data_IF_672265405597
#
_entry.id   IF_672265405597
#
_cell.length_a   1.000
_cell.length_b   1.000
_cell.length_c   1.000
_cell.angle_alpha   90.00
_cell.angle_beta   90.00
_cell.angle_gamma   90.00
#
_symmetry.space_group_name_H-M   'P 1'
#
loop_
_entity.id
_entity.type
_entity.pdbx_description
1 polymer ?
#
# COMPACT_ATOMS: atom_id res chain seq x y z
N UNK A 1 -43.42 20.79 10.25
CA UNK A 1 -41.89 20.40 9.28
C UNK A 1 -41.52 20.69 8.57
N UNK A 2 -40.93 21.88 8.14
CA UNK A 2 -40.78 22.39 6.91
C UNK A 2 -40.07 22.00 5.97
N UNK A 3 -40.66 21.09 4.96
CA UNK A 3 -40.10 20.67 3.67
C UNK A 3 -39.14 21.34 2.98
N UNK A 4 -39.06 22.31 3.16
CA UNK A 4 -38.21 23.56 2.32
C UNK A 4 -36.84 23.58 3.43
N UNK A 5 -37.24 23.27 4.61
CA UNK A 5 -35.83 23.32 5.36
C UNK A 5 -35.13 21.77 5.24
N UNK A 6 -36.26 20.87 4.98
CA UNK A 6 -35.44 19.42 4.51
C UNK A 6 -34.80 19.60 3.55
N UNK A 7 -35.32 20.23 2.29
CA UNK A 7 -34.34 20.32 0.80
C UNK A 7 -33.24 21.14 0.88
N UNK A 8 -33.20 22.26 1.95
CA UNK A 8 -31.35 23.18 1.84
C UNK A 8 -30.92 21.83 3.22
N UNK A 9 -31.37 21.41 3.98
CA UNK A 9 -30.10 20.79 4.85
C UNK A 9 -29.76 19.43 3.64
N UNK A 10 -31.07 18.89 3.04
CA UNK A 10 -30.50 17.97 2.02
C UNK A 10 -28.91 18.50 0.94
N UNK A 11 -29.28 19.75 0.34
CA UNK A 11 -28.30 19.93 -0.39
C UNK A 11 -26.91 20.89 0.42
N UNK A 12 -27.05 21.34 1.44
CA UNK A 12 -25.92 21.23 2.13
C UNK A 12 -25.10 19.85 2.52
N UNK A 13 -25.95 19.28 2.67
CA UNK A 13 -25.43 17.54 3.34
C UNK A 13 -24.09 17.21 1.93
N UNK A 14 -25.13 17.05 0.62
CA UNK A 14 -24.78 16.87 -0.58
C UNK A 14 -23.26 17.77 -0.70
N UNK A 15 -22.84 18.87 -0.61
CA UNK A 15 -22.52 19.92 -1.39
C UNK A 15 -21.14 19.61 0.05
N UNK A 16 -21.54 19.17 1.04
CA UNK A 16 -20.47 19.00 1.94
C UNK A 16 -20.17 17.30 2.15
N UNK A 17 -20.73 16.49 1.64
CA UNK A 17 -20.21 14.78 0.86
C UNK A 17 -19.47 14.84 -0.55
N UNK A 18 -19.46 15.79 -1.13
CA UNK A 18 -18.90 16.38 -2.65
C UNK A 18 -17.63 17.18 -2.32
N UNK A 19 -17.76 17.69 -1.03
CA UNK A 19 -16.31 18.60 -0.35
C UNK A 19 -15.39 17.75 0.18
N UNK A 20 -16.09 16.67 0.60
CA UNK A 20 -15.43 15.27 0.89
C UNK A 20 -14.15 15.09 0.30
N UNK A 21 -12.51 14.94 0.15
CA UNK A 21 -11.92 14.46 -0.21
C UNK A 21 -12.16 12.59 0.23
N UNK A 22 -11.67 12.27 -1.13
CA UNK A 22 -12.18 10.65 -0.80
C UNK A 22 -11.42 10.02 -0.05
N UNK A 23 -12.18 9.27 0.90
CA UNK A 23 -11.13 8.56 1.97
C UNK A 23 -10.60 7.65 1.22
N UNK A 24 -8.89 7.80 1.52
CA UNK A 24 -7.57 7.26 0.83
C UNK A 24 -8.03 5.61 0.82
N UNK A 25 -8.59 5.32 0.92
CA UNK A 25 -8.07 3.59 0.72
C UNK A 25 -6.86 3.31 -0.08
N UNK A 26 -5.54 3.41 0.44
CA UNK A 26 -4.48 3.53 0.20
C UNK A 26 -3.58 2.73 -0.66
N UNK A 27 -4.48 1.51 -1.62
CA UNK A 27 -3.68 0.86 -2.60
C UNK A 27 -4.37 0.95 -3.61
N UNK A 28 -5.63 1.66 -4.06
CA UNK A 28 -6.40 2.05 -5.62
C UNK A 28 -5.94 3.94 -5.61
N UNK A 29 -4.77 3.74 -6.55
CA UNK A 29 -4.80 5.07 -7.75
C UNK A 29 -4.31 5.80 -7.59
N UNK A 30 -3.40 6.38 -6.80
CA UNK A 30 -2.14 7.52 -7.10
C UNK A 30 -1.57 7.57 -8.63
N UNK A 31 -1.14 6.44 -9.57
CA UNK A 31 -0.80 6.26 -11.01
C UNK A 31 -1.71 6.75 -11.79
N UNK A 32 -3.22 6.96 -11.42
CA UNK A 32 -4.42 7.26 -12.32
C UNK A 32 -4.57 9.31 -12.22
N UNK A 33 -3.80 9.54 -11.15
CA UNK A 33 -3.61 11.28 -11.27
C UNK A 33 -2.90 11.56 -12.48
N UNK A 34 -3.51 12.50 -13.27
CA UNK A 34 -2.97 13.34 -14.49
C UNK A 34 -2.11 14.46 -14.27
N UNK A 35 -2.66 15.17 -13.00
CA UNK A 35 -1.73 16.48 -12.62
C UNK A 35 -0.80 15.70 -11.58
N UNK A 36 0.74 16.04 -12.58
CA UNK A 36 2.38 15.96 -11.64
C UNK A 36 1.94 16.97 -10.21
N UNK A 37 1.51 17.41 -9.95
CA UNK A 37 1.84 17.87 -8.18
C UNK A 37 0.79 17.37 -7.82
N UNK A 38 -0.59 16.85 -8.27
CA UNK A 38 -1.42 15.84 -7.73
C UNK A 38 -0.88 14.58 -6.96
N UNK A 39 -0.21 14.07 -8.20
CA UNK A 39 0.35 12.83 -8.20
C UNK A 39 1.24 12.91 -7.16
N UNK A 40 2.88 13.49 -7.32
CA UNK A 40 3.42 13.82 -6.04
C UNK A 40 3.00 14.16 -4.15
N UNK A 41 1.98 15.24 -4.21
CA UNK A 41 1.21 14.86 -3.21
C UNK A 41 0.66 13.09 -2.67
N UNK A 42 0.16 12.92 -3.71
CA UNK A 42 -0.99 11.66 -3.14
C UNK A 42 0.56 10.56 -2.71
N UNK A 43 2.13 10.72 -3.42
CA UNK A 43 2.89 9.96 -2.60
C UNK A 43 3.28 10.38 -1.60
N UNK A 44 3.51 11.41 -1.33
CA UNK A 44 4.24 12.34 -0.52
C UNK A 44 3.48 11.58 0.78
N UNK A 45 1.97 11.54 1.03
CA UNK A 45 0.97 11.21 1.67
C UNK A 45 1.12 9.36 1.74
N UNK A 46 1.03 8.96 1.27
CA UNK A 46 1.62 7.53 1.38
C UNK A 46 2.80 6.98 1.82
N UNK A 47 3.60 7.69 1.59
CA UNK A 47 5.30 7.54 2.27
C UNK A 47 4.99 7.69 3.47
N UNK A 48 4.19 9.17 4.30
CA UNK A 48 4.43 9.72 5.31
C UNK A 48 3.25 8.53 6.12
N UNK A 49 2.37 7.99 5.84
CA UNK A 49 1.29 6.92 6.19
C UNK A 49 2.01 5.38 6.42
N UNK A 50 3.17 5.19 5.32
CA UNK A 50 3.79 4.11 5.55
C UNK A 50 4.54 4.49 6.81
N UNK A 51 5.42 5.06 6.88
CA UNK A 51 6.44 5.70 7.72
C UNK A 51 5.81 5.99 9.35
N UNK A 52 4.50 6.70 9.19
CA UNK A 52 3.43 6.59 10.45
C UNK A 52 3.48 5.02 10.97
N UNK A 53 2.80 3.89 9.57
CA UNK A 53 2.68 2.33 10.41
C UNK A 53 3.93 1.41 10.49
N UNK A 54 4.77 2.10 9.61
CA UNK A 54 6.13 1.76 9.93
C UNK A 54 7.01 2.28 11.61
N UNK A 55 6.19 2.80 12.22
CA UNK A 55 6.73 2.91 13.69
C UNK A 55 5.60 1.31 14.15
N UNK A 56 6.41 0.70 15.76
CA UNK A 56 7.04 -0.73 15.48
C UNK A 56 6.27 -1.51 15.42
N UNK A 57 5.32 -2.44 14.55
CA UNK A 57 4.33 -3.10 14.49
C UNK A 57 5.68 -4.39 15.23
N UNK A 58 5.13 -5.04 15.80
CA UNK A 58 5.75 -6.29 16.76
C UNK A 58 6.94 -6.96 15.99
N UNK A 59 7.89 -7.49 16.06
CA UNK A 59 9.03 -7.85 15.08
C UNK A 59 8.38 -9.24 14.54
N UNK A 60 7.32 -9.88 14.53
CA UNK A 60 6.78 -11.76 14.75
C UNK A 60 6.45 -11.69 13.11
N UNK A 61 6.16 -10.67 12.34
CA UNK A 61 5.90 -11.52 11.22
C UNK A 61 6.64 -10.58 9.79
N UNK A 62 6.85 -9.21 10.01
CA UNK A 62 7.57 -8.59 8.71
C UNK A 62 9.12 -9.62 8.83
N UNK A 63 9.75 -9.51 10.75
CA UNK A 63 10.89 -10.06 10.07
C UNK A 63 10.74 -11.74 9.71
N UNK A 64 9.84 -12.67 10.21
CA UNK A 64 9.71 -13.97 9.59
C UNK A 64 9.84 -13.94 8.19
N UNK A 65 8.85 -12.75 7.67
CA UNK A 65 8.78 -12.69 6.32
C UNK A 65 10.71 -12.52 5.62
N UNK A 66 10.96 -11.66 6.12
CA UNK A 66 12.37 -11.36 5.86
C UNK A 66 13.41 -12.33 6.30
N UNK A 67 13.54 -13.28 7.16
CA UNK A 67 14.12 -14.63 6.97
C UNK A 67 13.95 -15.40 6.46
N UNK A 68 12.33 -15.78 5.81
CA UNK A 68 12.22 -16.66 5.06
C UNK A 68 12.58 -16.36 3.72
N UNK A 69 12.53 -15.22 3.56
CA UNK A 69 13.38 -14.67 2.25
C UNK A 69 14.76 -14.70 2.00
N UNK A 70 15.64 -14.62 3.19
CA UNK A 70 16.94 -15.16 3.40
C UNK A 70 17.00 -17.05 3.34
N UNK A 71 15.97 -17.19 4.18
CA UNK A 71 16.11 -18.99 3.84
C UNK A 71 16.05 -19.58 2.42
N UNK A 72 15.29 -18.73 1.59
CA UNK A 72 14.95 -19.30 0.29
C UNK A 72 15.98 -18.87 -0.43
N UNK A 73 17.06 -17.91 -0.26
CA UNK A 73 18.41 -17.88 -1.44
C UNK A 73 19.43 -18.53 -0.73
N UNK A 74 19.52 -18.94 0.69
CA UNK A 74 20.43 -19.95 0.60
C UNK A 74 20.21 -21.57 0.06
N UNK A 75 18.93 -21.95 0.24
CA UNK A 75 18.23 -23.14 -0.13
C UNK A 75 18.93 -23.31 -1.82
N UNK A 76 18.28 -21.98 -2.70
CA UNK A 76 18.85 -21.51 -4.26
C UNK A 76 20.55 -22.06 -4.16
N UNK A 77 21.21 -21.17 -3.50
CA UNK A 77 22.99 -21.62 -3.23
C UNK A 77 22.97 -23.20 -3.00
N UNK A 78 22.13 -23.91 -2.30
CA UNK A 78 22.76 -25.14 -1.97
C UNK A 78 22.10 -25.78 -2.52
N UNK A 79 20.99 -25.75 -3.31
CA UNK A 79 20.69 -26.60 -4.71
C UNK A 79 21.85 -26.11 -6.13
N UNK A 80 22.16 -25.60 -6.03
CA UNK A 80 23.04 -24.84 -7.16
C UNK A 80 24.23 -25.86 -7.24
N UNK A 81 24.81 -25.59 -5.46
CA UNK A 81 26.40 -26.43 -5.48
C UNK A 81 25.95 -27.82 -5.49
N UNK A 82 24.93 -28.16 -5.27
CA UNK A 82 24.48 -29.88 -5.32
C UNK A 82 24.45 -30.31 -6.74
N UNK A 83 23.53 -29.29 -7.75
CA UNK A 83 23.48 -29.95 -8.83
C UNK A 83 25.08 -29.65 -9.56
N UNK A 84 25.73 -28.92 -9.62
CA UNK A 84 27.59 -28.63 -9.59
C UNK A 84 28.10 -29.81 -9.18
N UNK A 85 27.73 -30.94 -8.36
CA UNK A 85 28.64 -32.00 -8.09
C UNK A 85 27.56 -33.52 -8.83
N UNK A 86 27.09 -33.18 -9.56
CA UNK A 86 26.37 -34.26 -10.16
C UNK A 86 26.92 -34.01 -11.61
N UNK A 87 27.83 -34.86 -12.16
CA UNK A 87 28.08 -35.05 -13.37
C UNK A 87 27.28 -35.38 -14.25
N UNK A 88 26.69 -34.30 -14.94
CA UNK A 88 26.09 -34.78 -15.95
C UNK A 88 26.26 -34.92 -17.08
N UNK A 89 26.62 -35.90 -17.34
CA UNK A 89 27.63 -36.80 -18.43
C UNK A 89 27.11 -36.07 -19.84
N UNK A 90 28.20 -34.98 -20.59
CA UNK A 90 27.92 -35.23 -21.95
C UNK A 90 29.00 -36.39 -22.53
#
# INVERSE_FOLDING_TARGET
>A
MDSTFVKHALLVFIALALSAPPAATLEQNCRFIQAKAEREGCYKRQEEELAAKRKPAPVTDESRALETQRQMRQDDDAVYRSINNICRGC
#
